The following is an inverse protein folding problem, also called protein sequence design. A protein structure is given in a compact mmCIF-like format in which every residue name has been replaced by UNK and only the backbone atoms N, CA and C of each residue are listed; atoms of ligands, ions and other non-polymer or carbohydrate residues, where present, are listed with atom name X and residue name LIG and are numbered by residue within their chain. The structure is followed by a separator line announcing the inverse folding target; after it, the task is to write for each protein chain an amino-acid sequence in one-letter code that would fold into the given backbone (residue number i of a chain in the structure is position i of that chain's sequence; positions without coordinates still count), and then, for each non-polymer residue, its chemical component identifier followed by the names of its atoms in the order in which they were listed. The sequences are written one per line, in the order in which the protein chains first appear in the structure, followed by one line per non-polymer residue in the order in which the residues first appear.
data_IF_273203521159
#
_entry.id   IF_273203521159
#
_cell.length_a   1.000
_cell.length_b   1.000
_cell.length_c   1.000
_cell.angle_alpha   90.00
_cell.angle_beta   90.00
_cell.angle_gamma   90.00
#
_symmetry.space_group_name_H-M   'P 1'
#
loop_
_entity.id
_entity.type
_entity.pdbx_description
1 polymer ?
#
# COMPACT_ATOMS: atom_id res chain seq x y z
N UNK A 1 7.76 4.68 5.10
CA UNK A 1 8.10 5.67 5.94
C UNK A 1 6.88 6.86 5.87
N UNK A 2 5.78 7.02 6.64
CA UNK A 2 5.12 8.24 6.72
C UNK A 2 5.64 9.45 8.21
N UNK A 3 4.85 10.34 7.28
CA UNK A 3 5.61 11.52 8.55
C UNK A 3 4.35 12.15 9.09
N UNK A 4 4.26 12.93 10.30
CA UNK A 4 3.56 13.30 11.04
C UNK A 4 3.35 14.66 11.14
N UNK A 5 2.44 15.20 11.04
CA UNK A 5 2.22 17.09 11.33
C UNK A 5 1.63 16.76 12.69
N UNK A 6 1.53 18.05 13.50
CA UNK A 6 0.87 18.31 14.37
C UNK A 6 0.06 19.64 14.74
N UNK A 7 -0.44 19.78 14.97
CA UNK A 7 -1.75 20.68 15.31
C UNK A 7 -1.48 22.48 14.84
N UNK A 8 -0.30 22.68 14.65
CA UNK A 8 -0.31 23.99 14.49
C UNK A 8 0.63 24.36 13.46
N UNK A 9 -0.18 23.84 12.28
CA UNK A 9 -0.16 24.23 10.93
C UNK A 9 -1.42 24.50 10.15
N UNK A 10 -0.92 25.36 9.30
CA UNK A 10 -1.94 25.91 8.28
C UNK A 10 -2.55 24.77 7.45
N UNK A 11 -1.73 23.70 7.21
CA UNK A 11 -2.77 22.40 6.77
C UNK A 11 -3.48 22.07 7.47
N UNK A 12 -3.86 22.03 8.74
CA UNK A 12 -4.34 21.63 10.14
C UNK A 12 -5.68 21.94 9.40
N UNK A 13 -6.10 22.57 8.83
CA UNK A 13 -7.77 23.24 8.19
C UNK A 13 -7.74 22.05 6.85
N UNK A 14 -7.45 21.08 6.60
CA UNK A 14 -7.22 20.41 5.01
C UNK A 14 -8.75 19.44 5.63
N UNK A 15 -10.03 19.29 4.88
CA UNK A 15 -11.13 18.61 5.48
C UNK A 15 -11.28 17.55 4.70
N UNK A 16 -10.42 17.30 3.69
CA UNK A 16 -10.33 16.19 2.65
C UNK A 16 -9.23 16.03 2.44
N UNK A 17 -8.26 14.41 1.97
CA UNK A 17 -7.08 14.18 1.79
C UNK A 17 -7.15 14.79 0.32
N UNK A 18 -5.33 15.04 0.04
CA UNK A 18 -4.91 15.46 -0.90
C UNK A 18 -3.76 14.42 -1.58
N UNK A 19 -4.21 13.72 -2.76
CA UNK A 19 -3.05 13.32 -3.53
C UNK A 19 -2.78 13.86 -5.15
N UNK A 20 -1.21 13.70 -4.81
CA UNK A 20 -0.04 14.30 -5.44
C UNK A 20 0.56 13.31 -5.98
N UNK A 21 1.98 13.52 -6.07
CA UNK A 21 3.08 12.63 -6.10
C UNK A 21 3.21 11.66 -4.61
N UNK A 22 2.71 12.39 -3.46
CA UNK A 22 2.46 11.89 -2.70
C UNK A 22 0.90 12.11 -1.68
N UNK A 23 0.46 11.88 -0.95
CA UNK A 23 -0.41 12.49 0.04
C UNK A 23 -0.12 13.32 1.29
N UNK A 24 -1.87 14.01 1.32
CA UNK A 24 -1.79 14.82 2.82
C UNK A 24 -2.90 14.34 3.07
N UNK A 25 -3.28 13.98 4.58
CA UNK A 25 -4.81 13.42 5.12
C UNK A 25 -5.14 14.97 6.11
N UNK A 26 -6.73 14.82 6.24
CA UNK A 26 -7.13 15.91 7.07
C UNK A 26 -6.34 15.39 8.74
N UNK A 27 -6.67 16.41 9.24
CA UNK A 27 -6.28 16.52 10.74
C UNK A 27 -7.24 15.34 11.42
N UNK A 28 -6.71 14.15 12.31
CA UNK A 28 -7.57 13.59 12.97
C UNK A 28 -6.87 13.15 14.56
N UNK A 29 -7.31 13.77 15.34
CA UNK A 29 -7.15 13.74 16.84
C UNK A 29 -5.25 14.19 17.36
N UNK A 30 -5.44 15.31 16.51
CA UNK A 30 -4.22 16.08 16.57
C UNK A 30 -2.97 15.94 15.49
N UNK A 31 -2.98 14.89 14.69
CA UNK A 31 -2.06 13.82 14.06
C UNK A 31 -2.62 13.85 12.57
N UNK A 32 -1.70 14.81 11.79
CA UNK A 32 -2.10 14.78 10.35
C UNK A 32 -1.30 13.89 9.33
N UNK A 33 -1.56 13.04 8.60
CA UNK A 33 -0.25 12.06 7.72
C UNK A 33 0.12 12.49 6.50
N UNK A 34 1.25 12.72 6.37
CA UNK A 34 1.56 13.07 4.87
C UNK A 34 3.18 11.62 4.67
N UNK A 35 2.80 11.56 3.34
CA UNK A 35 3.44 10.30 2.55
C UNK A 35 3.25 10.08 1.27
N UNK A 36 3.95 8.82 0.68
CA UNK A 36 4.70 8.23 1.50
C UNK A 36 6.18 7.85 1.11
N UNK A 37 7.16 7.83 1.67
CA UNK A 37 8.23 7.25 1.10
C UNK A 37 8.59 5.83 0.90
N UNK A 38 9.14 4.99 0.18
CA UNK A 38 9.14 3.77 0.27
C UNK A 38 10.68 3.58 -0.10
N UNK A 39 11.19 2.31 0.98
CA UNK A 39 12.31 2.14 1.31
C UNK A 39 12.78 0.25 1.07
N UNK A 40 13.67 -0.13 0.19
CA UNK A 40 13.63 -1.51 -0.11
C UNK A 40 14.39 -1.96 0.91
N UNK A 41 15.66 -1.39 1.88
CA UNK A 41 16.32 -1.69 2.68
C UNK A 41 16.20 -2.76 3.57
N UNK A 42 14.56 -2.67 3.92
CA UNK A 42 13.97 -3.12 4.87
C UNK A 42 13.94 -2.81 6.71
N UNK A 43 14.75 -1.58 6.90
CA UNK A 43 14.88 -0.82 7.60
C UNK A 43 13.64 -0.50 8.18
N UNK A 44 13.47 -0.36 9.48
CA UNK A 44 12.66 -0.38 10.72
C UNK A 44 12.86 1.09 11.01
N UNK A 45 13.48 1.68 11.17
CA UNK A 45 14.37 2.87 11.35
C UNK A 45 13.22 4.57 10.86
N UNK A 46 13.11 5.31 11.89
CA UNK A 46 12.63 6.68 11.37
C UNK A 46 13.69 7.33 10.26
N UNK A 47 13.71 7.55 9.28
CA UNK A 47 14.87 8.19 8.49
C UNK A 47 14.21 9.58 8.31
N UNK A 48 15.43 10.94 8.57
CA UNK A 48 15.03 11.93 8.37
C UNK A 48 15.32 12.47 6.97
N UNK A 49 15.80 11.38 6.07
CA UNK A 49 15.98 11.35 4.79
C UNK A 49 14.17 10.96 4.14
N UNK A 50 13.43 10.30 4.43
CA UNK A 50 12.10 9.66 4.33
C UNK A 50 11.36 11.10 4.63
N UNK A 51 11.56 11.46 6.07
CA UNK A 51 10.58 13.19 5.94
C UNK A 51 10.87 13.86 5.25
N UNK A 52 11.97 14.23 5.06
CA UNK A 52 12.17 15.63 4.01
C UNK A 52 11.73 15.02 2.58
N UNK A 53 11.95 13.56 2.02
CA UNK A 53 11.11 13.30 1.19
C UNK A 53 9.80 13.67 1.06
N UNK A 54 9.28 12.85 2.23
CA UNK A 54 7.41 13.05 2.11
C UNK A 54 7.49 14.83 2.25
N UNK A 55 8.06 15.57 2.43
CA UNK A 55 7.49 17.08 2.45
C UNK A 55 7.92 17.82 1.08
N UNK A 56 8.70 17.06 0.16
CA UNK A 56 9.42 17.58 -0.72
C UNK A 56 8.34 17.04 -1.80
N UNK A 57 7.52 16.34 -1.74
CA UNK A 57 6.15 15.67 -2.49
C UNK A 57 4.88 16.62 -2.39
N UNK A 58 5.17 17.32 -1.32
CA UNK A 58 3.82 18.86 -1.46
C UNK A 58 4.10 19.41 -2.45
N UNK A 59 2.82 19.74 -3.11
CA UNK A 59 3.11 21.08 -3.90
C UNK A 59 3.55 22.30 -3.05
N UNK A 60 4.27 23.06 -4.07
CA UNK A 60 4.95 24.00 -3.38
C UNK A 60 3.79 24.87 -2.78
N UNK A 61 2.83 25.38 -2.83
CA UNK A 61 1.96 26.36 -2.22
C UNK A 61 1.85 25.95 -0.66
N UNK A 62 1.26 24.43 -0.74
CA UNK A 62 1.01 23.68 0.75
C UNK A 62 2.78 23.16 1.57
N UNK A 63 3.77 23.50 0.94
CA UNK A 63 5.30 23.83 1.46
C UNK A 63 5.03 25.35 1.91
N UNK A 64 4.79 26.27 1.65
CA UNK A 64 4.80 27.32 2.51
C UNK A 64 3.71 27.33 3.43
N UNK A 65 2.83 26.52 3.63
CA UNK A 65 2.00 26.08 5.04
C UNK A 65 2.33 25.80 6.25
N UNK A 66 3.67 25.16 5.85
CA UNK A 66 4.64 24.45 6.67
C UNK A 66 5.57 25.52 7.45
N UNK A 67 5.58 25.44 9.51
CA UNK A 67 6.23 26.03 9.86
C UNK A 67 8.14 25.93 9.95
N UNK A 68 8.95 26.77 9.99
CA UNK A 68 10.16 26.91 9.51
C UNK A 68 10.91 26.05 10.18
N UNK A 69 10.32 26.03 11.51
CA UNK A 69 11.07 24.34 12.67
C UNK A 69 10.02 24.01 12.50
N UNK A 70 10.39 22.61 11.66
CA UNK A 70 9.12 21.56 11.31
C UNK A 70 9.53 20.17 12.14
N UNK A 71 9.30 19.81 13.07
CA UNK A 71 9.70 18.83 14.06
C UNK A 71 8.62 17.67 13.55
N UNK A 72 9.27 16.51 13.04
CA UNK A 72 8.57 15.43 12.25
C UNK A 72 8.65 14.05 12.89
N UNK A 73 7.44 13.68 13.77
CA UNK A 73 7.21 12.30 13.86
C UNK A 73 6.65 11.35 12.93
N UNK A 74 6.89 10.19 13.25
CA UNK A 74 6.09 9.52 12.10
C UNK A 74 6.27 7.90 12.37
N UNK A 75 5.92 6.88 11.08
CA UNK A 75 6.06 5.77 11.70
C UNK A 75 6.37 4.64 9.90
N UNK A 76 7.12 3.90 10.28
CA UNK A 76 7.38 2.64 9.73
C UNK A 76 7.12 1.68 9.69
N UNK A 77 6.71 1.12 8.61
CA UNK A 77 5.90 -0.68 8.89
C UNK A 77 6.24 -1.50 7.27
N UNK A 78 6.42 -2.16 7.55
CA UNK A 78 6.65 -3.09 6.48
C UNK A 78 4.98 -3.66 5.53
N UNK A 79 5.71 -3.23 4.51
CA UNK A 79 4.09 -4.02 3.46
C UNK A 79 4.70 -5.15 2.74
N UNK A 80 4.10 -6.01 3.00
CA UNK A 80 3.96 -7.48 1.49
C UNK A 80 3.86 -7.33 0.37
N UNK A 81 4.67 -6.88 -0.93
CA UNK A 81 4.24 -7.00 -2.33
C UNK A 81 4.62 -8.18 -3.00
N UNK A 82 3.94 -8.94 -3.98
CA UNK A 82 4.48 -9.62 -4.75
C UNK A 82 5.24 -8.86 -5.87
N UNK A 83 6.51 -9.79 -6.60
CA UNK A 83 6.80 -9.23 -7.75
C UNK A 83 6.28 -8.12 -8.73
N UNK A 84 5.36 -8.90 -8.98
CA UNK A 84 4.29 -7.86 -10.08
C UNK A 84 3.47 -6.80 -9.47
N UNK A 85 3.04 -6.65 -8.08
CA UNK A 85 2.59 -5.85 -7.37
C UNK A 85 1.26 -5.99 -7.26
N UNK A 86 0.48 -7.18 -7.40
CA UNK A 86 -0.81 -7.97 -7.79
C UNK A 86 -0.71 -8.72 -5.83
N UNK A 87 -1.95 -8.96 -5.95
CA UNK A 87 -2.58 -10.02 -4.28
C UNK A 87 -2.17 -11.25 -5.28
N UNK A 88 -1.96 -12.03 -4.03
CA UNK A 88 -1.70 -13.25 -3.76
C UNK A 88 -2.96 -14.40 -2.93
N UNK A 89 -4.39 -14.77 -4.06
CA UNK A 89 -5.37 -14.83 -3.50
C UNK A 89 -5.44 -16.66 -3.84
N UNK A 90 -6.03 -17.52 -2.94
CA UNK A 90 -6.27 -18.43 -3.33
C UNK A 90 -5.41 -19.87 -2.55
N UNK A 91 -5.79 -20.92 -3.58
CA UNK A 91 -4.79 -22.11 -2.96
C UNK A 91 -3.10 -22.36 -3.00
N UNK A 92 -2.58 -22.46 -2.09
CA UNK A 92 -1.30 -22.57 -1.99
C UNK A 92 -0.78 -24.03 -2.09
N UNK A 93 -1.49 -24.88 -1.54
CA UNK A 93 -1.52 -26.23 -0.96
C UNK A 93 -2.80 -26.94 -0.61
N UNK A 94 -3.38 -28.12 -0.83
CA UNK A 94 -4.84 -28.82 -0.48
C UNK A 94 -5.03 -28.41 0.62
N UNK A 95 -4.38 -27.73 1.86
CA UNK A 95 -5.11 -27.50 3.02
C UNK A 95 -4.27 -25.78 3.21
N UNK A 96 -3.71 -25.20 2.55
CA UNK A 96 -3.30 -24.05 2.70
C UNK A 96 -3.89 -23.37 1.52
N UNK A 97 -4.65 -22.04 2.51
CA UNK A 97 -5.24 -20.98 1.07
C UNK A 97 -4.35 -19.49 1.74
N UNK A 98 -3.84 -18.80 0.70
CA UNK A 98 -3.48 -17.52 0.78
C UNK A 98 -4.62 -16.50 0.92
N UNK A 99 -3.87 -15.33 1.33
CA UNK A 99 -4.75 -14.38 1.28
C UNK A 99 -3.46 -13.12 1.90
N UNK A 100 -3.08 -12.45 1.02
CA UNK A 100 -1.40 -11.57 0.91
C UNK A 100 -0.73 -11.05 0.02
N UNK A 101 0.23 -10.32 0.13
CA UNK A 101 0.47 -9.72 -0.76
C UNK A 101 -0.12 -8.26 -1.69
N UNK A 102 -1.40 -7.65 -0.64
CA UNK A 102 -2.60 -6.92 -1.13
C UNK A 102 -2.13 -5.75 -1.34
N UNK A 103 -0.39 -5.31 -1.00
CA UNK A 103 0.05 -4.00 -1.38
C UNK A 103 -0.46 -2.48 -0.78
N UNK A 104 -0.29 -1.58 -1.82
CA UNK A 104 -0.79 -0.29 -1.15
C UNK A 104 -2.45 -0.14 -1.36
N UNK A 105 -2.69 -1.02 -2.29
CA UNK A 105 -4.69 -1.34 -2.20
C UNK A 105 -5.36 -2.49 -1.27
N UNK A 106 -4.20 -2.59 -0.42
CA UNK A 106 -4.93 -3.94 0.36
C UNK A 106 -5.99 -3.41 1.08
N UNK A 107 -6.52 -2.44 1.83
CA UNK A 107 -7.81 -1.95 2.38
C UNK A 107 -8.89 -1.77 1.36
N UNK A 108 -8.74 -1.04 0.16
CA UNK A 108 -9.75 -1.42 -1.12
C UNK A 108 -10.28 -2.42 -1.30
N UNK A 109 -9.26 -3.61 -1.56
CA UNK A 109 -9.49 -4.72 -2.53
C UNK A 109 -9.71 -6.09 -1.23
N UNK A 110 -9.29 -5.94 -0.16
CA UNK A 110 -9.28 -6.89 1.07
C UNK A 110 -10.83 -7.44 0.95
N UNK A 111 -12.06 -6.51 0.89
CA UNK A 111 -13.27 -6.96 1.28
C UNK A 111 -13.67 -8.22 -0.22
N UNK A 112 -13.36 -7.74 -1.33
CA UNK A 112 -13.61 -8.26 -2.19
C UNK A 112 -13.27 -9.28 -2.38
N UNK A 113 -11.76 -9.31 -2.10
CA UNK A 113 -10.76 -10.50 -2.11
C UNK A 113 -10.80 -11.89 -1.24
N UNK A 114 -11.39 -11.10 -0.10
CA UNK A 114 -11.59 -12.09 1.26
C UNK A 114 -12.88 -13.00 0.67
N UNK A 115 -14.09 -12.23 0.15
CA UNK A 115 -15.25 -12.78 -0.29
C UNK A 115 -14.93 -14.05 -1.80
N UNK A 116 -14.23 -13.53 -2.61
CA UNK A 116 -13.45 -14.79 -3.59
C UNK A 116 -13.16 -15.71 -2.54
N UNK A 117 -11.92 -15.47 -2.11
CA UNK A 117 -11.39 -16.62 -1.33
C UNK A 117 -12.20 -17.57 -0.82
N UNK A 118 -13.02 -17.01 0.26
CA UNK A 118 -14.67 -17.42 1.36
C UNK A 118 -15.23 -18.18 0.18
N UNK A 119 -15.40 -17.81 -1.28
CA UNK A 119 -16.59 -18.69 -1.77
C UNK A 119 -15.37 -19.75 -2.03
N UNK A 120 -14.38 -19.95 -2.89
CA UNK A 120 -13.37 -20.75 -3.49
C UNK A 120 -13.08 -21.64 -1.94
N UNK A 121 -12.99 -21.67 -0.92
CA UNK A 121 -13.10 -22.46 0.33
C UNK A 121 -14.63 -23.13 0.22
N UNK A 122 -15.50 -22.66 -0.04
CA UNK A 122 -16.84 -23.32 0.03
C UNK A 122 -17.27 -23.74 -1.08
N UNK A 123 -16.34 -24.43 -1.98
CA UNK A 123 -16.31 -24.71 -3.60
C UNK A 123 -17.86 -24.36 -4.24
N UNK A 124 -17.81 -22.40 -4.09
CA UNK A 124 -18.67 -21.47 -4.80
C UNK A 124 -18.15 -21.11 -5.74
N UNK A 125 -18.72 -20.44 -6.96
CA UNK A 125 -18.48 -19.67 -7.94
C UNK A 125 -17.64 -17.92 -7.20
N UNK A 126 -16.54 -17.89 -7.64
CA UNK A 126 -15.55 -16.77 -7.64
C UNK A 126 -16.75 -15.62 -7.58
N UNK A 127 -17.07 -15.96 -8.59
CA UNK A 127 -17.73 -14.44 -9.11
C UNK A 127 -17.16 -13.08 -9.74
N UNK A 128 -15.61 -13.54 -10.25
CA UNK A 128 -15.07 -12.98 -10.56
C UNK A 128 -14.67 -13.76 -12.15
N UNK A 129 -14.04 -12.50 -13.40
CA UNK A 129 -13.85 -13.36 -14.51
C UNK A 129 -12.30 -14.09 -14.51
N UNK A 130 -12.42 -15.29 -15.60
CA UNK A 130 -11.08 -16.13 -15.41
C UNK A 130 -10.10 -15.73 -15.54
N UNK A 131 -9.62 -14.36 -16.43
CA UNK A 131 -8.49 -13.94 -16.60
C UNK A 131 -8.20 -13.17 -15.45
N UNK A 132 -8.97 -12.23 -14.10
CA UNK A 132 -8.70 -11.61 -12.82
C UNK A 132 -8.10 -13.07 -11.71
N UNK A 133 -9.08 -14.07 -12.05
CA UNK A 133 -8.58 -15.29 -11.24
C UNK A 133 -7.14 -15.44 -11.81
N UNK A 134 -6.41 -15.46 -12.58
CA UNK A 134 -5.36 -15.88 -13.11
C UNK A 134 -4.04 -14.87 -12.32
N UNK A 135 -4.49 -13.59 -12.69
CA UNK A 135 -3.86 -12.07 -12.15
C UNK A 135 -3.76 -12.49 -10.49
N UNK A 136 -4.62 -13.24 -10.09
CA UNK A 136 -4.23 -12.71 -8.16
C UNK A 136 -3.62 -14.58 -7.84
N UNK A 137 -3.68 -15.61 -8.87
CA UNK A 137 -3.73 -17.11 -8.53
C UNK A 137 -2.40 -17.45 -7.80
N UNK A 138 -1.84 -17.32 -6.27
CA UNK A 138 -1.07 -17.58 -5.99
C UNK A 138 0.37 -18.35 -6.90
N UNK A 139 -0.10 -19.55 -7.80
CA UNK A 139 1.11 -20.19 -8.40
C UNK A 139 1.55 -19.44 -9.90
N UNK A 140 0.45 -18.14 -10.05
CA UNK A 140 1.13 -17.34 -11.42
C UNK A 140 2.50 -17.45 -11.72
N UNK A 141 2.91 -16.81 -10.95
CA UNK A 141 4.75 -16.78 -11.34
C UNK A 141 5.48 -18.24 -11.74
N UNK A 142 5.30 -19.58 -10.92
CA UNK A 142 5.56 -20.44 -11.51
C UNK A 142 5.05 -21.33 -12.79
N UNK A 143 3.72 -20.72 -13.18
CA UNK A 143 2.86 -20.94 -14.33
C UNK A 143 3.87 -20.57 -16.07
N UNK A 144 3.75 -18.76 -15.20
CA UNK A 144 4.92 -18.02 -16.56
C UNK A 144 5.99 -18.47 -16.36
N UNK A 145 6.96 -19.09 -15.74
CA UNK A 145 8.20 -19.52 -15.72
C UNK A 145 8.16 -20.80 -16.54
N UNK A 146 7.37 -21.78 -16.64
CA UNK A 146 7.13 -22.93 -17.32
C UNK A 146 6.93 -22.52 -18.50
N UNK A 147 5.82 -21.37 -18.84
CA UNK A 147 5.40 -21.35 -20.72
C UNK A 147 6.97 -20.83 -21.03
N UNK A 148 7.38 -19.64 -20.32
CA UNK A 148 8.91 -19.20 -20.71
C UNK A 148 9.64 -20.09 -21.41
N UNK A 149 9.72 -21.42 -20.40
CA UNK A 149 11.12 -22.53 -21.25
C UNK A 149 10.38 -23.42 -21.94
N UNK A 150 9.15 -23.43 -22.06
CA UNK A 150 8.42 -24.59 -23.69
C UNK A 150 8.42 -23.68 -25.11
N UNK A 151 9.02 -22.16 -24.78
CA UNK A 151 8.94 -21.23 -25.89
C UNK A 151 9.95 -20.97 -26.29
N UNK A 152 11.35 -21.80 -25.62
CA UNK A 152 12.88 -21.73 -26.09
C UNK A 152 13.42 -23.16 -26.93
#
# INVERSE_FOLDING_TARGET
QLSFLHSNTNLSKLECSLQYGGYVTPMIEGIQALGASFDLSGTMQLSKKAHLHNVSLLPTELQKLLPDSLELKGRVSRRLASQDRGPLIGDWHDTIHLFSALGSRGLTNAPLLGLVLARKIANRPSGLDRDIMRIIDPHRFSIRATRTKNRR
#
